data_IF_070563201972
#
_entry.id   IF_070563201972
#
_cell.length_a   1.000
_cell.length_b   1.000
_cell.length_c   1.000
_cell.angle_alpha   90.00
_cell.angle_beta   90.00
_cell.angle_gamma   90.00
#
_symmetry.space_group_name_H-M   'P 1'
#
loop_
_entity.id
_entity.type
_entity.pdbx_description
1 polymer ?
#
# COMPACT_ATOMS: atom_id res chain seq x y z
N UNK A 1 -1.53 8.99 9.85
CA UNK A 1 -1.39 7.57 9.15
C UNK A 1 -0.32 7.55 8.41
N UNK A 2 0.94 7.36 8.67
CA UNK A 2 1.74 7.71 8.19
C UNK A 2 2.50 7.08 6.87
N UNK A 3 1.56 5.85 6.26
CA UNK A 3 1.62 5.46 4.85
C UNK A 3 1.07 6.90 3.99
N UNK A 4 -0.06 6.64 4.74
CA UNK A 4 -0.78 7.77 3.39
C UNK A 4 -0.46 8.78 3.43
N UNK A 5 0.01 9.56 4.58
CA UNK A 5 0.63 10.59 4.23
C UNK A 5 2.05 10.89 3.29
N UNK A 6 2.52 9.92 3.95
CA UNK A 6 3.75 9.98 2.66
C UNK A 6 3.52 9.87 1.10
N UNK A 7 2.40 8.90 0.92
CA UNK A 7 2.06 8.44 -0.35
C UNK A 7 1.13 9.53 -1.16
N UNK A 8 0.26 10.30 -0.56
CA UNK A 8 -0.50 11.40 -0.93
C UNK A 8 0.42 12.17 -0.93
N UNK A 9 1.41 13.07 -0.59
CA UNK A 9 2.70 14.06 -0.16
C UNK A 9 3.04 13.59 -1.20
N UNK A 10 3.99 12.73 -1.68
CA UNK A 10 5.00 12.28 -2.78
C UNK A 10 3.85 11.93 -4.20
N UNK A 11 2.41 11.68 -4.05
CA UNK A 11 2.16 11.63 -5.17
C UNK A 11 1.40 10.03 -5.49
N UNK A 12 2.20 9.46 -4.91
CA UNK A 12 2.19 7.81 -5.31
C UNK A 12 0.88 7.39 -5.74
N UNK A 13 1.06 6.84 -7.12
CA UNK A 13 -0.19 5.76 -7.85
C UNK A 13 -0.48 4.91 -6.66
N UNK A 14 -2.17 4.90 -6.31
CA UNK A 14 -2.46 3.92 -5.28
C UNK A 14 -3.75 4.74 -4.57
N UNK A 15 -3.87 4.06 -3.73
CA UNK A 15 -5.35 4.39 -2.62
C UNK A 15 -4.96 3.76 -1.40
N UNK A 16 -5.63 4.49 -0.40
CA UNK A 16 -6.30 3.74 1.07
C UNK A 16 -7.32 2.67 0.80
N UNK A 17 -7.07 1.84 1.21
CA UNK A 17 -8.19 0.83 1.59
C UNK A 17 -7.89 0.17 2.81
N UNK A 18 -9.37 -0.51 3.09
CA UNK A 18 -9.02 -1.62 4.26
C UNK A 18 -8.02 -2.92 3.96
N UNK A 19 -6.85 -2.75 4.75
CA UNK A 19 -6.44 -4.23 5.26
C UNK A 19 -7.32 -5.19 4.59
N UNK A 20 -6.66 -6.21 3.56
CA UNK A 20 -6.57 -7.26 2.75
C UNK A 20 -6.32 -8.35 3.96
N UNK A 21 -7.19 -9.55 3.54
CA UNK A 21 -7.34 -10.86 4.58
C UNK A 21 -5.97 -11.57 4.50
N UNK A 22 -5.04 -11.31 3.24
CA UNK A 22 -3.77 -11.74 3.32
C UNK A 22 -2.25 -10.96 3.98
N UNK A 23 -2.78 -9.81 4.15
CA UNK A 23 -1.67 -8.92 5.16
C UNK A 23 -2.35 -8.41 6.42
N UNK A 24 -1.31 -8.41 7.35
CA UNK A 24 -1.63 -7.40 8.69
C UNK A 24 -1.18 -6.33 8.51
N UNK A 25 -2.20 -5.42 9.15
CA UNK A 25 -1.74 -3.95 9.70
C UNK A 25 -2.34 -3.12 10.88
N UNK A 26 -1.42 -2.65 12.00
CA UNK A 26 -2.16 -2.35 13.27
C UNK A 26 -2.84 -1.22 13.31
N UNK A 27 -2.80 -0.41 12.22
CA UNK A 27 -3.85 0.95 11.73
C UNK A 27 -5.10 0.16 11.38
N UNK A 28 -5.23 -1.35 10.33
CA UNK A 28 -6.23 -1.56 10.02
C UNK A 28 -6.98 -1.02 8.86
N UNK A 29 -5.97 -0.36 7.71
CA UNK A 29 -5.31 0.22 6.41
C UNK A 29 -4.16 0.24 5.69
N UNK A 30 -4.65 0.31 4.92
CA UNK A 30 -3.14 0.08 3.50
C UNK A 30 -3.17 0.67 2.36
N UNK A 31 -1.97 0.66 1.98
CA UNK A 31 -2.14 1.36 0.25
C UNK A 31 -2.21 0.57 -0.63
N UNK A 32 -3.02 0.55 -1.48
CA UNK A 32 -3.05 -0.21 -2.70
C UNK A 32 -2.77 0.32 -3.88
N UNK A 33 -1.72 -0.27 -4.41
CA UNK A 33 -0.99 -0.01 -6.18
C UNK A 33 -1.15 -0.83 -7.08
N UNK A 34 -1.01 -0.66 -8.33
CA UNK A 34 -0.43 -1.73 -8.97
C UNK A 34 1.03 -2.54 -8.45
N UNK A 35 1.18 -3.61 -9.06
CA UNK A 35 2.12 -4.94 -8.18
C UNK A 35 3.50 -4.13 -8.98
N UNK A 36 3.58 -3.86 -10.16
CA UNK A 36 4.97 -3.24 -11.08
C UNK A 36 5.28 -1.94 -10.15
N UNK A 37 4.62 -1.18 -9.10
CA UNK A 37 5.28 0.00 -8.24
C UNK A 37 5.71 -0.38 -7.02
N UNK A 38 5.39 -2.18 -6.55
CA UNK A 38 6.52 -2.10 -5.37
C UNK A 38 7.47 -1.58 -4.72
N UNK A 39 8.55 -1.80 -6.16
CA UNK A 39 10.25 -0.93 -5.57
C UNK A 39 9.95 0.48 -5.46
N UNK A 40 8.95 0.67 -6.02
CA UNK A 40 8.93 2.75 -6.33
C UNK A 40 8.24 3.16 -4.61
N UNK A 41 7.55 2.32 -4.23
CA UNK A 41 6.90 2.18 -3.28
C UNK A 41 7.83 2.25 -1.31
N UNK A 42 8.13 0.74 -1.97
CA UNK A 42 9.09 0.17 -0.70
C UNK A 42 9.74 1.18 -0.51
N UNK A 43 10.74 1.95 -1.56
CA UNK A 43 12.28 2.99 -1.81
C UNK A 43 10.85 4.16 -1.45
N UNK A 44 10.49 4.62 -1.40
CA UNK A 44 9.61 6.15 -0.95
C UNK A 44 9.12 6.17 0.82
N UNK A 45 8.74 5.04 0.60
CA UNK A 45 8.28 4.55 2.47
C UNK A 45 9.60 4.83 3.35
N UNK A 46 10.90 4.03 2.71
CA UNK A 46 12.34 4.08 3.04
C UNK A 46 12.47 5.38 3.17
N UNK A 47 12.45 6.57 2.44
CA UNK A 47 13.01 7.33 2.29
C UNK A 47 12.66 8.37 3.49
N UNK A 48 11.08 8.26 3.65
CA UNK A 48 10.39 8.97 4.80
C UNK A 48 10.34 8.43 6.35
N UNK A 49 11.36 6.95 6.25
CA UNK A 49 11.59 6.45 7.20
C UNK A 49 9.87 5.74 8.13
N UNK A 50 9.09 5.41 6.76
CA UNK A 50 7.60 4.87 7.37
C UNK A 50 7.76 3.77 7.02
N UNK A 51 7.46 3.04 8.25
CA UNK A 51 7.42 1.31 8.64
C UNK A 51 6.66 0.83 8.10
N UNK A 52 6.85 -0.12 7.39
CA UNK A 52 6.05 -1.32 6.85
C UNK A 52 6.34 -2.87 7.28
N UNK A 53 4.69 -2.73 7.78
CA UNK A 53 4.57 -3.97 8.62
C UNK A 53 4.15 -5.18 7.39
N UNK A 54 3.82 -4.87 6.26
CA UNK A 54 3.99 -6.17 5.20
C UNK A 54 3.46 -5.77 4.05
N UNK A 55 3.64 -6.33 3.20
CA UNK A 55 3.63 -5.79 1.38
C UNK A 55 3.53 -7.40 0.83
N UNK A 56 2.14 -7.58 0.23
CA UNK A 56 1.51 -8.55 -1.03
C UNK A 56 0.98 -7.98 -1.82
N UNK A 57 1.09 -8.94 -2.78
CA UNK A 57 0.52 -8.73 -4.27
C UNK A 57 -1.07 -9.36 -3.98
N UNK A 58 -1.70 -9.11 -4.07
CA UNK A 58 -3.57 -9.76 -4.14
C UNK A 58 -4.20 -9.86 -5.27
N UNK A 59 -4.48 -10.83 -5.70
CA UNK A 59 -5.33 -11.43 -7.01
C UNK A 59 -6.50 -10.46 -6.62
N UNK A 60 -6.95 -9.67 -7.50
CA UNK A 60 -8.20 -9.23 -7.45
C UNK A 60 -9.46 -9.90 -7.87
N UNK A 61 -10.23 -11.06 -7.62
CA UNK A 61 -10.95 -11.53 -8.47
C UNK A 61 -12.25 -10.40 -9.38
N UNK A 62 -12.31 -10.27 -10.40
CA UNK A 62 -13.06 -9.81 -11.19
C UNK A 62 -14.34 -10.96 -11.95
N UNK A 63 -15.20 -10.02 -10.46
CA UNK A 63 -16.39 -10.61 -10.82
C UNK A 63 -17.07 -10.15 -12.30
N UNK A 64 -16.85 -10.91 -13.30
CA UNK A 64 -17.05 -10.52 -14.79
C UNK A 64 -18.45 -10.51 -14.62
N UNK A 65 -19.41 -9.23 -14.77
CA UNK A 65 -20.75 -9.31 -14.52
C UNK A 65 -21.26 -9.38 -15.57
#
# INVERSE_FOLDING_TARGET
>A
MACEECCARRGLPGRMIPVPGEISAGCGLAWKAAPELRDELAAALAVDGVPVEDMAVVGLLEFVR
#
